data_IF_226070888199
#
_entry.id   IF_226070888199
#
_cell.length_a   1.000
_cell.length_b   1.000
_cell.length_c   1.000
_cell.angle_alpha   90.00
_cell.angle_beta   90.00
_cell.angle_gamma   90.00
#
_symmetry.space_group_name_H-M   'P 1'
#
loop_
_entity.id
_entity.type
_entity.pdbx_description
1 polymer ?
#
# COMPACT_ATOMS: atom_id res chain seq x y z
N UNK A 1 -5.05 2.21 6.95
CA UNK A 1 -6.07 2.07 5.61
C UNK A 1 -6.83 0.79 5.26
N UNK A 2 -7.45 0.59 4.43
CA UNK A 2 -7.63 -0.47 3.94
C UNK A 2 -7.87 -0.16 2.06
N UNK A 3 -8.58 -1.86 1.41
CA UNK A 3 -8.08 -1.37 0.01
C UNK A 3 -9.12 -2.15 -0.53
N UNK A 4 -9.42 -2.66 -1.84
CA UNK A 4 -10.19 -3.11 -2.65
C UNK A 4 -9.88 -4.44 -2.52
N UNK A 5 -8.53 -4.77 -2.91
CA UNK A 5 -7.82 -6.01 -2.49
C UNK A 5 -8.05 -6.83 -1.01
N UNK A 6 -7.93 -6.18 -0.38
CA UNK A 6 -8.83 -6.77 1.08
C UNK A 6 -9.72 -7.64 1.55
N UNK A 7 -11.12 -7.10 0.20
CA UNK A 7 -12.31 -8.29 0.61
C UNK A 7 -12.46 -9.48 0.71
N UNK A 8 -11.33 -9.75 -0.53
CA UNK A 8 -11.43 -11.30 -0.63
C UNK A 8 -10.89 -12.04 0.56
N UNK A 9 -9.43 -11.78 1.27
CA UNK A 9 -9.14 -12.86 2.42
C UNK A 9 -9.95 -11.61 3.41
N UNK A 10 -10.41 -11.06 3.69
CA UNK A 10 -11.59 -11.19 4.70
C UNK A 10 -12.29 -11.81 4.60
N UNK A 11 -13.52 -11.61 3.46
CA UNK A 11 -14.50 -12.93 3.72
C UNK A 11 -14.28 -14.22 3.36
N UNK A 12 -13.39 -14.39 2.99
CA UNK A 12 -12.35 -15.90 3.41
C UNK A 12 -12.22 -16.45 4.76
N UNK A 13 -11.89 -14.92 5.87
CA UNK A 13 -11.42 -15.13 6.93
C UNK A 13 -13.00 -15.29 7.57
N UNK A 14 -13.63 -14.30 7.66
CA UNK A 14 -15.18 -14.37 8.14
C UNK A 14 -15.77 -15.87 7.78
N UNK A 15 -15.66 -16.92 6.37
CA UNK A 15 -16.35 -17.63 6.30
C UNK A 15 -15.54 -19.07 6.71
N UNK A 16 -14.55 -18.73 6.89
CA UNK A 16 -13.26 -20.01 7.79
C UNK A 16 -13.36 -20.97 6.55
N UNK A 17 -13.07 -19.74 5.31
CA UNK A 17 -12.87 -20.31 4.15
C UNK A 17 -11.43 -20.70 3.18
N UNK A 18 -10.88 -21.48 2.96
CA UNK A 18 -9.57 -21.23 1.70
C UNK A 18 -9.85 -20.65 0.33
N UNK A 19 -8.57 -19.75 0.34
CA UNK A 19 -8.47 -19.94 -1.04
C UNK A 19 -9.03 -20.70 -2.29
N UNK A 20 -9.55 -20.69 -3.54
CA UNK A 20 -9.81 -21.66 -4.41
C UNK A 20 -8.47 -22.45 -5.29
N UNK A 21 -7.22 -21.33 -5.59
CA UNK A 21 -5.95 -21.48 -5.54
C UNK A 21 -4.97 -21.10 -4.56
N UNK A 22 -4.16 -21.22 -5.09
CA UNK A 22 -2.79 -20.95 -4.56
C UNK A 22 -2.20 -19.98 -5.21
N UNK A 23 -2.99 -18.96 -5.68
CA UNK A 23 -2.30 -17.74 -6.44
C UNK A 23 -2.31 -16.87 -4.73
N UNK A 24 -1.09 -16.23 -5.28
CA UNK A 24 -0.79 -14.89 -4.55
C UNK A 24 -2.12 -13.96 -4.08
N UNK A 25 -2.65 -13.61 -2.76
CA UNK A 25 -3.69 -12.53 -2.54
C UNK A 25 -2.61 -10.90 -2.21
N UNK A 26 -2.91 -10.24 -3.04
CA UNK A 26 -2.36 -8.90 -2.55
C UNK A 26 -2.77 -8.19 -1.49
N UNK A 27 -4.35 -8.52 -1.14
CA UNK A 27 -4.73 -7.98 0.19
C UNK A 27 -4.86 -8.68 1.36
N UNK A 28 -4.75 -8.29 2.67
CA UNK A 28 -5.19 -9.11 3.84
C UNK A 28 -6.40 -9.23 4.31
N UNK A 29 -6.66 -10.11 5.51
CA UNK A 29 -7.87 -9.70 6.01
C UNK A 29 -7.97 -8.80 7.22
N UNK A 30 -8.72 -8.18 6.83
CA UNK A 30 -9.40 -7.30 8.24
C UNK A 30 -9.99 -7.72 9.35
N UNK A 31 -10.20 -8.95 9.25
CA UNK A 31 -10.86 -9.84 10.31
C UNK A 31 -10.22 -9.71 11.71
N UNK A 32 -9.00 -9.27 12.33
CA UNK A 32 -7.90 -9.01 13.35
C UNK A 32 -8.48 -7.53 13.51
N UNK A 33 -8.96 -6.60 12.49
CA UNK A 33 -8.90 -5.06 13.05
C UNK A 33 -10.53 -5.31 13.39
N UNK A 34 -11.75 -5.72 12.44
CA UNK A 34 -12.42 -6.11 13.25
C UNK A 34 -13.22 -5.99 14.40
N UNK A 35 -12.42 -7.14 14.95
CA UNK A 35 -11.99 -7.89 16.11
C UNK A 35 -11.33 -6.96 17.08
N UNK A 36 -10.80 -5.43 16.74
CA UNK A 36 -9.72 -4.56 17.68
C UNK A 36 -8.53 -5.79 17.99
N UNK A 37 -8.07 -6.62 17.48
CA UNK A 37 -7.17 -7.21 17.79
C UNK A 37 -5.99 -6.77 16.57
N UNK A 38 -6.07 -5.57 15.85
CA UNK A 38 -5.27 -5.24 14.77
C UNK A 38 -4.81 -3.83 14.96
N UNK A 39 -3.78 -3.33 15.36
CA UNK A 39 -3.55 -1.87 15.91
C UNK A 39 -2.82 -1.16 14.03
N UNK A 40 -2.49 -1.99 13.72
CA UNK A 40 -1.63 -1.85 12.31
C UNK A 40 -1.93 -2.65 11.36
N UNK A 41 -1.85 -1.76 9.96
CA UNK A 41 -1.65 -2.96 8.75
C UNK A 41 -0.35 -4.01 8.93
N UNK A 42 0.55 -2.89 8.87
CA UNK A 42 1.98 -3.87 8.57
C UNK A 42 2.25 -3.95 7.07
N UNK A 43 1.08 -3.88 6.15
CA UNK A 43 1.42 -4.15 4.76
C UNK A 43 0.87 -2.54 4.20
N UNK A 44 1.82 -2.37 3.81
CA UNK A 44 1.83 -0.96 3.16
C UNK A 44 0.63 -1.34 1.58
N UNK A 45 -0.19 -0.22 1.08
CA UNK A 45 -0.64 -0.01 -0.32
C UNK A 45 0.06 0.34 -1.36
N UNK A 46 0.12 0.16 -2.78
CA UNK A 46 0.42 0.74 -3.67
C UNK A 46 -0.71 1.16 -4.30
N UNK A 47 -0.42 2.53 -5.21
CA UNK A 47 -1.28 2.98 -6.13
C UNK A 47 -0.72 3.65 -7.18
N UNK A 48 -1.27 3.08 -8.48
CA UNK A 48 -0.63 3.93 -9.50
C UNK A 48 -2.11 4.00 -10.26
N UNK A 49 -1.77 5.31 -10.82
CA UNK A 49 -3.27 5.83 -11.42
C UNK A 49 -2.84 7.12 -12.89
N UNK A 50 -3.17 7.23 -13.29
CA UNK A 50 -2.75 8.85 -14.49
C UNK A 50 -1.44 8.89 -14.13
N UNK A 51 -0.32 8.40 -14.03
CA UNK A 51 1.17 8.58 -14.04
C UNK A 51 1.03 9.10 -12.50
N UNK A 52 0.16 9.14 -11.21
CA UNK A 52 0.25 9.59 -9.90
C UNK A 52 0.69 7.94 -9.44
N UNK A 53 1.55 8.39 -8.23
CA UNK A 53 1.76 6.97 -7.64
C UNK A 53 2.14 7.21 -6.18
N UNK A 54 1.15 6.62 -5.56
CA UNK A 54 1.09 6.55 -3.60
C UNK A 54 1.86 5.23 -3.14
N UNK A 55 2.19 5.22 -2.06
CA UNK A 55 2.92 4.29 -0.78
C UNK A 55 2.13 4.65 0.33
N UNK A 56 1.45 4.02 0.52
CA UNK A 56 0.07 4.15 1.83
C UNK A 56 1.11 3.40 3.09
N UNK A 57 2.12 3.79 3.50
CA UNK A 57 1.95 2.48 5.19
C UNK A 57 0.99 3.24 6.75
N UNK A 58 1.41 2.50 7.70
CA UNK A 58 0.24 2.86 8.98
C UNK A 58 0.40 4.23 8.97
N UNK A 59 1.49 5.15 9.26
CA UNK A 59 1.76 6.54 9.53
C UNK A 59 2.37 7.41 8.26
N UNK A 60 3.00 7.00 6.92
CA UNK A 60 3.31 7.86 6.13
C UNK A 60 3.27 7.55 4.53
N UNK A 61 2.78 8.67 3.94
CA UNK A 61 2.55 8.55 2.64
C UNK A 61 3.56 8.93 1.78
N UNK A 62 3.70 8.17 0.66
CA UNK A 62 4.86 8.97 0.32
C UNK A 62 3.52 9.17 -1.60
N UNK A 63 3.99 10.00 -1.94
CA UNK A 63 2.78 10.26 -3.18
C UNK A 63 3.55 11.39 -4.12
N UNK A 64 3.34 10.61 -5.48
CA UNK A 64 3.95 11.23 -6.39
C UNK A 64 2.51 11.76 -7.62
N UNK A 65 2.62 13.30 -7.80
CA UNK A 65 1.62 13.89 -9.00
C UNK A 65 1.90 13.56 -10.48
N UNK A 66 1.51 12.71 -11.29
CA UNK A 66 1.66 12.62 -12.45
C UNK A 66 2.29 13.61 -12.92
N UNK A 67 3.44 13.52 -13.75
CA UNK A 67 4.33 14.48 -14.12
C UNK A 67 5.57 15.33 -13.33
N UNK A 68 4.94 15.03 -12.29
CA UNK A 68 6.11 15.40 -11.06
C UNK A 68 7.44 14.37 -11.17
N UNK A 69 8.62 15.42 -11.09
CA UNK A 69 9.68 14.76 -11.20
C UNK A 69 9.85 13.91 -9.14
N UNK A 70 9.62 14.77 -8.33
CA UNK A 70 9.61 14.70 -6.74
C UNK A 70 8.25 14.12 -6.46
N UNK A 71 9.10 12.95 -5.52
CA UNK A 71 7.90 12.71 -4.49
C UNK A 71 7.86 13.51 -3.42
N UNK A 72 6.87 13.30 -2.83
CA UNK A 72 6.18 14.25 -1.24
C UNK A 72 6.02 13.60 -0.20
N UNK A 73 6.67 13.27 1.25
CA UNK A 73 6.13 12.55 2.06
C UNK A 73 5.26 13.40 3.07
N UNK A 74 4.22 12.83 3.37
CA UNK A 74 3.02 12.71 4.72
C UNK A 74 2.94 11.75 6.06
N UNK A 75 2.76 13.03 7.03
CA UNK A 75 2.87 11.71 8.32
C UNK A 75 1.33 11.77 8.55
N UNK A 76 0.80 10.52 8.13
CA UNK A 76 -0.99 10.83 8.39
C UNK A 76 -0.96 10.53 9.57
N UNK A 77 -0.36 10.56 10.73
CA UNK A 77 -0.94 10.71 12.21
C UNK A 77 -0.81 11.90 12.74
N UNK A 78 0.42 12.50 12.59
CA UNK A 78 0.52 13.92 13.12
C UNK A 78 -0.30 14.73 11.97
N UNK A 79 -0.34 14.88 10.59
CA UNK A 79 -1.06 15.70 10.16
C UNK A 79 -2.00 14.65 8.81
N UNK A 80 -2.69 14.82 9.25
CA UNK A 80 -4.17 13.73 8.43
C UNK A 80 -4.77 14.59 7.11
N UNK A 81 -4.60 15.77 7.14
CA UNK A 81 -4.58 16.68 6.00
C UNK A 81 -3.61 16.96 4.87
N UNK A 82 -2.55 16.30 5.52
CA UNK A 82 -1.17 16.21 3.86
C UNK A 82 -0.65 17.51 3.98
N UNK A 83 -0.75 18.63 4.60
CA UNK A 83 -0.09 20.00 4.45
C UNK A 83 1.59 20.00 4.51
N UNK A 84 2.25 19.34 4.95
CA UNK A 84 3.58 19.57 5.38
C UNK A 84 4.22 18.32 5.04
N UNK A 85 4.68 18.35 3.53
CA UNK A 85 5.72 18.08 3.35
C UNK A 85 7.19 17.77 3.80
N UNK A 86 7.52 16.05 4.44
CA UNK A 86 8.73 15.61 5.18
C UNK A 86 9.72 15.61 4.12
N UNK A 87 9.28 15.11 2.62
CA UNK A 87 10.38 14.40 1.96
C UNK A 87 12.18 15.35 2.37
N UNK A 88 11.76 16.54 2.05
CA UNK A 88 13.41 17.11 2.74
C UNK A 88 13.64 17.04 4.03
N UNK A 89 12.46 17.01 5.15
CA UNK A 89 13.11 16.66 6.55
C UNK A 89 13.74 15.26 6.90
N UNK A 90 13.33 14.48 6.20
CA UNK A 90 13.24 12.68 6.25
C UNK A 90 13.50 12.21 4.95
N UNK A 91 14.62 12.87 4.34
CA UNK A 91 15.19 11.92 2.98
C UNK A 91 15.30 10.61 3.19
N UNK A 92 16.09 10.32 3.86
CA UNK A 92 16.43 8.55 3.98
C UNK A 92 15.19 7.76 4.01
N UNK A 93 14.27 8.53 4.65
CA UNK A 93 12.72 7.72 4.31
C UNK A 93 11.86 7.49 3.52
N UNK A 94 12.34 9.19 2.55
CA UNK A 94 11.59 8.62 1.28
C UNK A 94 11.79 8.29 0.45
N UNK A 95 13.45 8.04 0.34
CA UNK A 95 14.00 7.26 -0.70
C UNK A 95 13.92 5.53 -0.46
N UNK A 96 13.55 5.64 0.95
CA UNK A 96 13.20 3.94 1.23
C UNK A 96 11.85 3.74 0.84
N UNK A 97 10.92 4.37 1.39
CA UNK A 97 9.78 3.83 0.25
C UNK A 97 9.64 4.42 -1.10
N UNK A 98 10.36 4.82 -1.62
CA UNK A 98 10.54 5.18 -3.11
C UNK A 98 10.95 3.87 -4.09
N UNK A 99 11.84 3.04 -3.21
CA UNK A 99 12.43 2.29 -3.63
C UNK A 99 11.31 1.22 -3.01
N UNK A 100 10.79 0.96 -1.96
CA UNK A 100 9.46 -0.16 -1.96
C UNK A 100 8.28 0.02 -2.93
N UNK A 101 8.04 1.56 -3.57
CA UNK A 101 7.13 1.31 -4.51
C UNK A 101 7.24 0.92 -5.56
N UNK A 102 9.12 1.12 -5.73
CA UNK A 102 9.22 0.89 -6.89
C UNK A 102 9.42 -0.57 -7.49
N UNK A 103 9.84 -1.46 -6.47
CA UNK A 103 9.62 -2.98 -6.10
C UNK A 103 8.38 -3.53 -6.84
N UNK A 104 7.11 -2.76 -5.55
CA UNK A 104 5.79 -3.22 -5.90
C UNK A 104 5.26 -3.11 -7.29
N UNK A 105 5.87 -1.65 -8.17
CA UNK A 105 5.41 -1.77 -9.24
C UNK A 105 5.67 -2.87 -10.22
N UNK A 106 7.36 -3.08 -10.12
CA UNK A 106 7.75 -4.22 -11.10
C UNK A 106 7.13 -5.55 -10.99
N UNK A 107 6.57 -6.24 -9.59
CA UNK A 107 5.91 -6.98 -9.47
C UNK A 107 4.39 -6.65 -10.11
N UNK A 108 3.90 -5.73 -10.08
CA UNK A 108 2.49 -5.59 -11.00
C UNK A 108 2.76 -5.73 -12.37
N UNK A 109 4.21 -5.06 -13.29
CA UNK A 109 4.04 -5.23 -14.13
C UNK A 109 4.62 -6.43 -14.91
N UNK A 110 5.05 -7.07 -13.96
CA UNK A 110 5.67 -9.06 -13.78
C UNK A 110 4.35 -9.33 -13.74
N UNK A 111 3.29 -9.55 -13.50
CA UNK A 111 2.04 -9.74 -13.08
C UNK A 111 1.10 -9.86 -14.47
N UNK A 112 0.83 -8.42 -15.05
CA UNK A 112 0.52 -8.01 -16.10
C UNK A 112 0.95 -8.48 -17.30
N UNK A 113 2.42 -9.44 -17.30
CA UNK A 113 3.00 -9.65 -18.14
C UNK A 113 2.68 -11.20 -18.26
N UNK A 114 1.99 -11.77 -17.23
CA UNK A 114 1.56 -13.14 -16.96
C UNK A 114 2.58 -14.00 -16.02
N UNK A 115 3.80 -13.45 -15.75
CA UNK A 115 4.72 -13.80 -14.83
C UNK A 115 4.22 -14.88 -13.54
N UNK A 116 3.02 -14.48 -13.15
CA UNK A 116 2.29 -15.31 -12.17
C UNK A 116 1.70 -16.34 -12.37
N UNK A 117 1.65 -16.59 -13.34
CA UNK A 117 0.70 -18.05 -14.04
C UNK A 117 1.38 -18.84 -14.50
#
# INVERSE_FOLDING_TARGET
PCVTSDYLPTILGLLEAKPVSDRPIDGMSLVPLLDGNLAKRGQPIGFESKGQLAWIGDRYKLYRKGGAAEFKLFDLVADPSEKNDLAKAKPRLAKRLAGELAAWRASCQASAAGKDY
#
